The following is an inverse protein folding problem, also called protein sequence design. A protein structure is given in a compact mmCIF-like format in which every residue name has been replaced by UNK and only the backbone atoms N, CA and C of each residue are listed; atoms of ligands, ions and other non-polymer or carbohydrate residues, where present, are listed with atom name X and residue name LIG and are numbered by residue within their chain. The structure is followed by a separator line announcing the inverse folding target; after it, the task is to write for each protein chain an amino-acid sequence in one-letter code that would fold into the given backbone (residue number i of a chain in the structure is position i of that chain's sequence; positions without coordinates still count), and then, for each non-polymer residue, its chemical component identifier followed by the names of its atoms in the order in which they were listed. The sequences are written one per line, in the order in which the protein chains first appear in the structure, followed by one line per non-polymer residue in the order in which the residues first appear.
data_IF_308538734453
#
_entry.id   IF_308538734453
#
_cell.length_a   1.000
_cell.length_b   1.000
_cell.length_c   1.000
_cell.angle_alpha   90.00
_cell.angle_beta   90.00
_cell.angle_gamma   90.00
#
_symmetry.space_group_name_H-M   'P 1'
#
loop_
_entity.id
_entity.type
_entity.pdbx_description
1 polymer ?
#
# COMPACT_ATOMS: atom_id res chain seq x y z
N UNK A 1 55.22 -57.14 35.19
CA UNK A 1 54.53 -56.25 35.73
C UNK A 1 53.45 -56.71 34.16
N UNK A 2 52.53 -57.29 34.00
CA UNK A 2 51.26 -57.90 33.76
C UNK A 2 50.01 -56.96 32.77
N UNK A 3 50.09 -57.01 31.61
CA UNK A 3 49.38 -56.09 30.63
C UNK A 3 48.54 -56.97 30.07
N UNK A 4 47.01 -56.50 30.57
CA UNK A 4 46.01 -57.06 30.28
C UNK A 4 45.11 -56.35 29.15
N UNK A 5 45.34 -57.01 27.68
CA UNK A 5 44.64 -56.72 26.51
C UNK A 5 42.70 -57.07 26.82
N UNK A 6 42.30 -56.05 26.80
CA UNK A 6 40.88 -56.55 26.69
C UNK A 6 40.46 -55.90 25.20
N UNK A 7 40.29 -57.21 24.82
CA UNK A 7 39.59 -56.98 23.20
C UNK A 7 37.98 -56.55 23.48
N UNK A 8 37.92 -55.23 22.40
CA UNK A 8 36.54 -54.82 22.24
C UNK A 8 35.69 -55.23 21.05
N UNK A 9 34.88 -56.66 21.11
CA UNK A 9 33.84 -56.75 20.02
C UNK A 9 33.11 -55.82 19.71
N UNK A 10 33.29 -55.38 18.58
CA UNK A 10 32.76 -54.03 17.40
C UNK A 10 31.46 -55.04 17.26
N UNK A 11 30.34 -54.88 17.51
CA UNK A 11 29.46 -55.66 17.09
C UNK A 11 28.29 -54.42 16.23
N UNK A 12 28.38 -54.51 14.63
CA UNK A 12 28.18 -53.92 13.49
C UNK A 12 26.73 -54.09 13.45
N UNK A 13 26.05 -53.14 14.54
CA UNK A 13 24.33 -53.11 14.33
C UNK A 13 24.05 -52.48 12.60
N UNK A 14 23.50 -53.66 11.77
CA UNK A 14 22.81 -52.74 10.38
C UNK A 14 22.02 -51.74 11.02
N UNK A 15 21.52 -51.05 10.84
CA UNK A 15 20.30 -50.12 10.33
C UNK A 15 20.18 -50.28 9.34
N UNK A 16 19.10 -50.98 9.09
CA UNK A 16 18.10 -50.87 8.12
C UNK A 16 16.59 -49.92 8.11
N UNK A 17 17.58 -48.25 7.53
CA UNK A 17 16.52 -47.01 7.55
C UNK A 17 15.42 -47.72 6.05
N UNK A 18 14.38 -48.06 6.59
CA UNK A 18 13.21 -48.45 6.01
C UNK A 18 13.00 -47.02 5.86
N UNK A 19 13.06 -46.83 4.51
CA UNK A 19 12.49 -45.63 3.37
C UNK A 19 10.63 -45.74 3.68
N UNK A 20 10.01 -44.93 4.38
CA UNK A 20 8.27 -45.05 4.49
C UNK A 20 8.23 -43.98 3.23
N UNK A 21 7.39 -44.54 2.47
CA UNK A 21 6.84 -43.34 1.26
C UNK A 21 6.08 -42.13 1.75
N UNK A 22 6.83 -40.69 2.29
CA UNK A 22 6.11 -39.61 2.03
C UNK A 22 4.39 -39.53 1.40
N UNK A 23 3.32 -40.06 2.86
CA UNK A 23 2.07 -39.54 2.38
C UNK A 23 1.86 -38.23 1.95
N UNK A 24 1.83 -38.01 0.42
CA UNK A 24 1.34 -36.72 -0.13
C UNK A 24 0.35 -35.99 1.04
N UNK A 25 0.10 -34.74 1.67
CA UNK A 25 -0.41 -34.28 2.33
C UNK A 25 -1.21 -33.72 1.05
N UNK A 26 -2.49 -33.95 0.96
CA UNK A 26 -3.31 -33.07 0.43
C UNK A 26 -3.17 -31.23 0.34
N UNK A 27 -2.88 -30.94 -0.88
CA UNK A 27 -2.59 -29.81 -1.05
C UNK A 27 -4.09 -28.44 -0.27
N UNK A 28 -3.60 -28.06 0.89
CA UNK A 28 -4.58 -27.34 1.76
C UNK A 28 -4.82 -26.51 0.50
N UNK A 29 -6.21 -25.71 0.06
CA UNK A 29 -7.00 -25.30 -0.85
C UNK A 29 -6.50 -23.91 -0.11
N UNK A 30 -5.67 -23.13 -1.92
CA UNK A 30 -4.97 -22.27 -1.41
C UNK A 30 -6.32 -21.01 -1.54
N UNK A 31 -6.35 -20.90 -0.01
CA UNK A 31 -7.38 -19.52 0.37
C UNK A 31 -6.93 -18.69 -0.60
N UNK A 32 -8.18 -18.32 -1.57
CA UNK A 32 -8.27 -17.41 -2.59
C UNK A 32 -8.59 -15.93 -1.22
N UNK A 33 -7.72 -15.06 -1.36
CA UNK A 33 -8.25 -14.00 -0.78
C UNK A 33 -9.40 -13.29 -1.20
N UNK A 34 -10.63 -12.94 -0.52
CA UNK A 34 -11.87 -12.85 -0.96
C UNK A 34 -11.63 -11.32 -1.97
N UNK A 35 -12.31 -11.96 -3.18
CA UNK A 35 -11.87 -11.15 -3.93
C UNK A 35 -13.10 -9.88 -4.22
N UNK A 36 -13.85 -9.73 -2.89
CA UNK A 36 -14.68 -8.93 -2.22
C UNK A 36 -14.16 -7.80 -2.23
N UNK A 37 -12.66 -7.33 -2.20
CA UNK A 37 -11.91 -6.25 -1.11
C UNK A 37 -11.34 -5.13 -2.41
N UNK A 38 -11.91 -5.81 -4.11
CA UNK A 38 -11.09 -4.78 -4.73
C UNK A 38 -12.54 -4.33 -5.27
N UNK A 39 -13.95 -5.23 -5.14
CA UNK A 39 -15.13 -4.68 -5.73
C UNK A 39 -15.51 -2.99 -5.30
N UNK A 40 -14.52 -2.32 -4.15
CA UNK A 40 -15.25 -0.87 -3.62
C UNK A 40 -14.45 -0.18 -3.66
N UNK A 41 -12.98 -0.36 -4.12
CA UNK A 41 -11.99 0.05 -4.35
C UNK A 41 -12.32 1.60 -5.50
N UNK A 42 -11.98 2.69 -4.85
CA UNK A 42 -11.88 4.01 -5.79
C UNK A 42 -10.54 4.94 -6.05
N UNK A 43 -10.76 5.25 -7.43
CA UNK A 43 -9.26 6.17 -6.96
C UNK A 43 -10.15 7.66 -7.29
N UNK A 44 -9.64 8.58 -6.08
CA UNK A 44 -9.04 10.16 -6.81
C UNK A 44 -8.32 10.59 -7.79
N UNK A 45 -8.59 11.70 -8.44
CA UNK A 45 -7.85 12.23 -9.05
C UNK A 45 -7.74 13.87 -8.70
N UNK A 46 -7.14 14.72 -8.36
CA UNK A 46 -7.24 16.04 -8.26
C UNK A 46 -6.26 16.70 -8.74
N UNK A 47 -6.58 17.38 -9.83
CA UNK A 47 -5.84 18.25 -11.07
C UNK A 47 -5.55 19.80 -10.39
N UNK A 48 -4.43 20.05 -10.26
CA UNK A 48 -4.39 20.90 -9.22
C UNK A 48 -3.72 22.34 -10.51
N UNK A 49 -3.73 23.56 -10.48
CA UNK A 49 -3.50 24.43 -11.64
C UNK A 49 -2.69 25.89 -10.47
N UNK A 50 -1.92 26.69 -10.12
CA UNK A 50 -1.41 26.45 -9.39
C UNK A 50 -0.79 28.60 -9.86
N UNK A 51 -0.67 29.52 -9.22
CA UNK A 51 -0.01 30.37 -9.42
C UNK A 51 1.66 30.28 -9.95
N UNK A 52 2.14 30.60 -10.65
CA UNK A 52 3.66 30.21 -10.81
C UNK A 52 4.48 30.68 -9.49
N UNK A 53 4.33 31.84 -8.85
CA UNK A 53 4.75 32.30 -7.47
C UNK A 53 4.58 31.00 -6.54
N UNK A 54 3.85 30.58 -6.32
CA UNK A 54 2.44 29.81 -5.32
C UNK A 54 2.99 28.29 -5.38
N UNK A 55 4.26 27.55 -6.46
CA UNK A 55 4.07 26.78 -6.50
C UNK A 55 5.14 26.10 -5.52
N UNK A 56 5.77 26.24 -4.99
CA UNK A 56 6.98 26.43 -3.57
C UNK A 56 5.85 26.13 -2.48
N UNK A 57 5.09 26.99 -2.35
CA UNK A 57 4.40 27.40 -0.92
C UNK A 57 3.34 26.21 -0.78
N UNK A 58 2.47 25.47 -2.27
CA UNK A 58 1.39 24.49 -2.39
C UNK A 58 2.47 23.28 -2.11
N UNK A 59 3.74 23.22 -2.78
CA UNK A 59 4.22 21.93 -2.55
C UNK A 59 4.40 21.73 -0.93
N UNK A 60 5.07 22.86 0.14
CA UNK A 60 5.21 22.27 1.69
C UNK A 60 4.06 22.74 2.15
N UNK A 61 3.17 22.91 1.75
CA UNK A 61 1.82 22.91 2.25
C UNK A 61 1.13 21.43 2.13
N UNK A 62 1.07 20.60 1.14
CA UNK A 62 1.02 19.80 0.43
C UNK A 62 1.65 18.37 1.13
N UNK A 63 2.60 18.94 1.66
CA UNK A 63 3.23 17.89 2.30
C UNK A 63 2.94 17.25 3.50
N UNK A 64 2.22 18.00 4.16
CA UNK A 64 1.24 17.66 5.36
C UNK A 64 -0.04 17.31 5.42
N UNK A 65 -1.05 17.73 4.14
CA UNK A 65 -2.15 16.62 3.57
C UNK A 65 -1.22 15.46 3.28
N UNK A 66 -0.61 15.25 2.24
CA UNK A 66 -0.30 13.96 2.35
C UNK A 66 0.08 13.20 3.27
N UNK A 67 1.02 13.39 4.12
CA UNK A 67 1.10 12.57 5.25
C UNK A 67 0.17 11.92 5.93
N UNK A 68 -1.25 13.24 6.19
CA UNK A 68 -2.57 13.21 7.49
C UNK A 68 -3.14 11.82 6.52
N UNK A 69 -3.13 11.80 4.81
CA UNK A 69 -4.15 11.14 4.74
C UNK A 69 -3.43 10.16 4.25
N UNK A 70 -1.74 9.67 4.23
CA UNK A 70 -1.29 8.26 4.54
C UNK A 70 -1.49 7.79 5.48
N UNK A 71 -2.01 8.51 6.85
CA UNK A 71 -2.04 7.36 8.14
C UNK A 71 -3.39 7.21 8.08
N UNK A 72 -4.17 7.50 7.33
CA UNK A 72 -5.74 7.11 7.57
C UNK A 72 -6.48 5.59 7.30
N UNK A 73 -7.11 5.17 8.00
CA UNK A 73 -7.69 4.36 7.87
C UNK A 73 -8.66 4.02 6.51
N UNK A 74 -8.16 3.04 5.31
CA UNK A 74 -8.47 3.07 4.33
C UNK A 74 -8.19 4.13 3.40
N UNK A 75 -7.42 4.75 3.63
CA UNK A 75 -6.15 5.34 2.51
C UNK A 75 -5.42 4.35 2.26
N UNK A 76 -5.32 3.77 1.06
CA UNK A 76 -4.01 2.57 0.43
C UNK A 76 -3.35 3.74 -0.36
N UNK A 77 -3.34 4.45 -0.87
CA UNK A 77 -2.20 5.87 -1.79
C UNK A 77 -2.83 6.95 -2.01
N UNK A 78 -1.74 8.07 -1.37
CA UNK A 78 -2.36 9.61 -1.45
C UNK A 78 -0.59 9.68 -2.16
N UNK A 79 -0.77 10.27 -3.53
CA UNK A 79 0.46 10.92 -4.39
C UNK A 79 0.18 11.90 -4.71
N UNK A 80 1.60 13.08 -5.48
CA UNK A 80 0.95 14.16 -5.62
C UNK A 80 2.09 13.71 -6.66
N UNK A 81 1.99 14.36 -7.85
CA UNK A 81 2.89 14.10 -9.14
C UNK A 81 2.53 15.95 -9.61
N UNK A 82 3.83 16.01 -10.06
CA UNK A 82 3.87 17.54 -10.67
C UNK A 82 4.28 16.93 -12.31
N UNK A 83 4.21 17.57 -13.06
CA UNK A 83 4.16 17.82 -14.67
C UNK A 83 5.40 18.41 -14.68
N UNK A 84 6.15 17.62 -15.58
CA UNK A 84 8.03 17.86 -15.82
C UNK A 84 7.96 18.90 -16.94
N UNK A 85 7.17 19.60 -17.46
CA UNK A 85 7.09 20.33 -18.41
C UNK A 85 6.80 21.70 -18.11
N UNK A 86 5.69 21.35 -17.02
CA UNK A 86 4.51 22.80 -16.60
C UNK A 86 4.48 22.91 -14.79
N UNK A 87 5.50 23.26 -14.35
CA UNK A 87 5.70 22.67 -12.71
C UNK A 87 4.45 23.56 -12.04
N UNK A 88 3.82 24.67 -12.97
CA UNK A 88 2.32 25.33 -12.40
C UNK A 88 1.28 23.95 -12.24
N UNK A 89 1.25 22.75 -13.07
CA UNK A 89 0.34 21.79 -13.31
C UNK A 89 0.85 20.46 -12.49
N UNK A 90 0.14 19.84 -11.74
CA UNK A 90 0.01 19.27 -10.53
C UNK A 90 -0.93 18.35 -9.95
N UNK A 91 -0.95 16.63 -10.11
CA UNK A 91 -1.97 16.26 -9.71
C UNK A 91 -1.94 14.94 -8.43
N UNK A 92 -2.98 15.12 -8.02
CA UNK A 92 -3.24 13.97 -6.51
C UNK A 92 -3.47 13.16 -7.41
N UNK A 93 -3.27 11.77 -7.06
CA UNK A 93 -3.29 10.45 -6.96
C UNK A 93 -3.96 9.67 -5.84
N UNK A 94 -5.14 9.15 -5.85
CA UNK A 94 -5.60 8.61 -4.31
C UNK A 94 -5.89 7.45 -4.67
N UNK A 95 -6.21 6.20 -4.08
CA UNK A 95 -6.68 5.42 -4.22
C UNK A 95 -7.00 4.75 -2.41
N UNK A 96 -8.13 4.59 -2.70
CA UNK A 96 -9.45 4.11 -1.29
C UNK A 96 -9.57 3.15 -1.12
N UNK A 97 -9.83 2.59 -0.09
CA UNK A 97 -10.55 1.25 -0.08
C UNK A 97 -11.76 1.41 -0.27
N UNK A 98 -12.85 2.09 -0.03
CA UNK A 98 -14.59 2.33 -0.31
C UNK A 98 -14.47 3.39 0.06
N UNK A 99 -16.03 3.86 -0.80
CA UNK A 99 -16.67 5.20 -0.23
C UNK A 99 -16.87 5.91 0.97
N UNK A 100 -16.66 5.03 1.79
CA UNK A 100 -16.78 5.17 3.58
C UNK A 100 -15.62 6.03 3.78
N UNK A 101 -14.28 5.70 3.43
CA UNK A 101 -12.87 5.92 3.65
C UNK A 101 -12.94 7.56 3.16
N UNK A 102 -13.77 7.38 1.75
CA UNK A 102 -13.51 9.03 1.13
C UNK A 102 -14.18 9.70 2.11
N UNK A 103 -15.69 9.62 2.35
CA UNK A 103 -16.21 10.05 3.31
C UNK A 103 -15.61 10.60 4.67
N UNK A 104 -15.16 9.86 5.53
CA UNK A 104 -14.18 10.17 6.34
C UNK A 104 -13.23 10.91 5.80
N UNK A 105 -12.39 10.66 4.60
CA UNK A 105 -11.05 11.67 4.21
C UNK A 105 -11.89 13.21 4.26
N UNK A 106 -12.70 13.66 3.78
CA UNK A 106 -13.41 14.64 3.54
C UNK A 106 -13.98 15.19 4.62
N UNK A 107 -14.74 14.72 5.59
CA UNK A 107 -14.40 14.96 7.22
C UNK A 107 -13.74 15.57 7.94
N UNK A 108 -12.10 14.90 7.61
CA UNK A 108 -11.19 15.56 8.40
C UNK A 108 -11.22 16.89 8.55
N UNK A 109 -10.35 17.32 9.58
CA UNK A 109 -10.83 19.02 9.82
C UNK A 109 -9.37 19.56 9.01
N UNK A 110 -8.29 18.27 9.08
CA UNK A 110 -7.25 19.43 8.15
C UNK A 110 -7.28 18.85 6.56
N UNK A 111 -7.83 18.14 5.93
CA UNK A 111 -8.29 18.01 4.61
C UNK A 111 -9.51 19.71 4.58
N UNK A 112 -10.74 19.95 5.47
CA UNK A 112 -11.30 20.71 5.13
C UNK A 112 -10.77 22.13 5.43
N UNK A 113 -9.45 22.11 6.18
CA UNK A 113 -8.33 23.18 6.12
C UNK A 113 -7.52 23.60 4.99
N UNK A 114 -7.57 22.48 4.24
CA UNK A 114 -6.39 22.86 3.15
C UNK A 114 -6.83 23.44 1.56
N UNK A 115 -8.15 23.58 1.16
CA UNK A 115 -8.92 24.07 0.68
C UNK A 115 -8.94 25.78 0.66
N UNK A 116 -9.43 26.65 1.81
CA UNK A 116 -9.64 27.69 1.88
C UNK A 116 -7.79 28.30 2.00
N UNK A 117 -6.93 27.43 2.79
CA UNK A 117 -5.58 27.52 2.80
C UNK A 117 -4.88 27.87 1.13
N UNK A 118 -5.21 27.13 0.37
CA UNK A 118 -4.87 27.06 -0.84
C UNK A 118 -5.54 27.93 -2.05
N UNK A 119 -6.72 28.10 -2.26
CA UNK A 119 -7.43 28.97 -2.61
C UNK A 119 -7.13 30.37 -3.66
N UNK A 120 -6.38 30.81 -3.10
CA UNK A 120 -6.09 31.90 -3.45
C UNK A 120 -4.10 31.81 -4.36
N UNK A 121 -3.98 30.44 -4.01
CA UNK A 121 -2.71 29.85 -4.70
C UNK A 121 -3.39 29.61 -6.35
N UNK A 122 -4.36 29.03 -6.29
CA UNK A 122 -4.83 28.69 -7.42
C UNK A 122 -5.00 29.47 -8.45
N UNK A 123 -4.21 29.46 -9.66
CA UNK A 123 -4.84 29.96 -11.47
C UNK A 123 -6.02 29.61 -11.89
N UNK A 124 -6.27 28.17 -11.53
CA UNK A 124 -8.00 27.50 -12.09
C UNK A 124 -8.53 26.58 -10.96
N UNK A 125 -9.88 26.60 -10.77
CA UNK A 125 -10.61 25.58 -9.75
C UNK A 125 -9.74 24.11 -9.89
N UNK A 126 -9.45 23.76 -8.95
CA UNK A 126 -9.00 21.98 -8.96
C UNK A 126 -10.18 21.21 -9.84
N UNK A 127 -9.63 20.45 -10.72
CA UNK A 127 -10.89 19.24 -11.29
C UNK A 127 -10.56 18.22 -10.15
N UNK A 128 -11.90 17.39 -9.06
CA UNK A 128 -11.33 16.31 -8.72
C UNK A 128 -12.76 16.04 -9.57
N UNK A 129 -11.84 14.74 -9.78
CA UNK A 129 -12.68 13.16 -10.19
C UNK A 129 -12.35 11.74 -9.50
N UNK A 130 -13.37 10.99 -9.27
CA UNK A 130 -13.55 9.81 -8.32
C UNK A 130 -14.03 8.71 -9.36
N UNK A 131 -13.42 7.68 -8.91
CA UNK A 131 -13.73 6.53 -10.27
C UNK A 131 -13.77 5.45 -9.62
N UNK A 132 -14.63 4.33 -9.77
CA UNK A 132 -14.59 3.04 -9.50
C UNK A 132 -13.65 2.59 -9.66
N UNK A 133 -13.09 1.01 -9.14
CA UNK A 133 -12.02 0.33 -9.52
C UNK A 133 -12.96 -1.06 -9.79
N UNK A 134 -12.73 -1.13 -11.43
CA UNK A 134 -13.46 -2.57 -11.67
C UNK A 134 -11.81 -3.45 -12.00
N UNK A 135 -12.20 -4.79 -11.10
CA UNK A 135 -11.48 -5.58 -11.47
C UNK A 135 -12.00 -6.45 -12.53
N UNK A 136 -9.91 -6.67 -13.33
CA UNK A 136 -9.54 -7.20 -14.47
C UNK A 136 -10.47 -9.03 -14.16
N UNK A 137 -11.11 -9.09 -15.27
CA UNK A 137 -11.68 -10.29 -15.16
C UNK A 137 -10.56 -11.91 -15.59
#
# INVERSE_FOLDING_TARGET
MKTKIALFLLTIMFIFAACEPKKQQPAEPVATAPVTDTLNKKIITARVFLKAEKVADFLEAARFIIDSSQAEEGCESYMLYQNPYDKTKLIFVEVWKDQVAIDNHFSMSYFKAFGPKTKDWLSQPTELKIFDVIPNE
#
